data_IF_327416744998
#
_entry.id   IF_327416744998
#
_cell.length_a   1.000
_cell.length_b   1.000
_cell.length_c   1.000
_cell.angle_alpha   90.00
_cell.angle_beta   90.00
_cell.angle_gamma   90.00
#
_symmetry.space_group_name_H-M   'P 1'
#
loop_
_entity.id
_entity.type
_entity.pdbx_description
1 polymer ?
#
# COMPACT_ATOMS: atom_id res chain seq x y z
N UNK A 1 29.34 29.33 -42.41
CA UNK A 1 28.17 28.43 -42.52
C UNK A 1 28.03 27.01 -41.69
N UNK A 2 29.03 26.77 -41.93
CA UNK A 2 29.15 25.08 -41.53
C UNK A 2 28.76 25.03 -40.29
N UNK A 3 29.94 25.92 -39.64
CA UNK A 3 29.58 25.81 -37.74
C UNK A 3 28.58 26.23 -37.26
N UNK A 4 28.27 27.29 -37.84
CA UNK A 4 26.71 27.72 -37.42
C UNK A 4 25.74 26.68 -37.45
N UNK A 5 25.68 25.64 -38.72
CA UNK A 5 24.95 24.96 -38.62
C UNK A 5 24.84 23.77 -38.31
N UNK A 6 26.00 23.26 -37.76
CA UNK A 6 26.77 22.43 -36.71
C UNK A 6 26.47 22.54 -34.85
N UNK A 7 26.24 24.11 -34.88
CA UNK A 7 26.34 24.35 -33.95
C UNK A 7 24.52 24.25 -33.29
N UNK A 8 23.83 24.49 -34.41
CA UNK A 8 22.02 24.51 -34.72
C UNK A 8 21.82 23.34 -34.32
N UNK A 9 22.25 22.20 -34.87
CA UNK A 9 22.71 20.59 -34.89
C UNK A 9 22.42 20.05 -33.61
N UNK A 10 23.71 20.79 -32.82
CA UNK A 10 23.85 20.23 -31.26
C UNK A 10 23.06 20.62 -30.65
N UNK A 11 22.81 21.78 -30.48
CA UNK A 11 21.70 22.71 -29.47
C UNK A 11 20.42 21.94 -29.69
N UNK A 12 19.47 21.60 -30.53
CA UNK A 12 18.47 21.07 -31.47
C UNK A 12 18.67 19.65 -30.50
N UNK A 13 20.08 18.95 -30.67
CA UNK A 13 20.12 17.46 -30.00
C UNK A 13 19.77 17.45 -28.87
N UNK A 14 20.68 18.44 -28.37
CA UNK A 14 20.85 18.07 -26.65
C UNK A 14 19.23 18.87 -26.19
N UNK A 15 18.60 19.76 -26.71
CA UNK A 15 17.48 20.05 -26.21
C UNK A 15 16.20 18.71 -26.09
N UNK A 16 16.06 18.39 -27.49
CA UNK A 16 15.47 17.07 -27.68
C UNK A 16 15.72 15.95 -26.54
N UNK A 17 17.08 15.47 -26.77
CA UNK A 17 17.40 14.71 -25.08
C UNK A 17 17.09 15.33 -23.81
N UNK A 18 17.10 16.43 -23.53
CA UNK A 18 16.91 16.97 -22.10
C UNK A 18 15.41 16.81 -22.13
N UNK A 19 14.33 17.07 -23.39
CA UNK A 19 12.81 17.08 -22.73
C UNK A 19 12.64 15.25 -22.80
N UNK A 20 13.25 14.81 -23.43
CA UNK A 20 13.28 12.99 -23.65
C UNK A 20 13.46 12.32 -21.78
N UNK A 21 14.46 12.96 -21.57
CA UNK A 21 15.58 12.68 -20.29
C UNK A 21 14.14 13.21 -19.13
N UNK A 22 13.67 14.54 -19.20
CA UNK A 22 12.49 14.83 -18.16
C UNK A 22 10.91 13.83 -18.27
N UNK A 23 10.56 13.48 -19.60
CA UNK A 23 9.62 13.02 -20.09
C UNK A 23 9.96 11.59 -19.30
N UNK A 24 10.90 10.98 -19.50
CA UNK A 24 11.04 9.62 -18.82
C UNK A 24 11.12 9.24 -17.00
N UNK A 25 11.61 10.01 -16.52
CA UNK A 25 11.96 10.26 -15.36
C UNK A 25 10.43 10.69 -14.89
N UNK A 26 9.66 11.33 -15.23
CA UNK A 26 8.36 12.00 -14.60
C UNK A 26 7.59 10.57 -14.77
N UNK A 27 7.44 9.86 -16.29
CA UNK A 27 7.11 8.50 -16.15
C UNK A 27 7.34 7.19 -15.50
N UNK A 28 8.99 7.32 -15.50
CA UNK A 28 9.09 6.18 -14.72
C UNK A 28 9.19 5.98 -13.08
N UNK A 29 9.13 7.33 -12.31
CA UNK A 29 9.09 7.71 -10.91
C UNK A 29 7.19 6.67 -10.68
N UNK A 30 7.91 6.06 -9.44
CA UNK A 30 6.64 5.20 -9.22
C UNK A 30 5.67 5.95 -8.78
N UNK A 31 4.16 5.38 -8.95
CA UNK A 31 2.60 6.27 -8.48
C UNK A 31 2.39 5.20 -7.75
N UNK A 32 2.31 4.74 -7.42
CA UNK A 32 1.30 4.26 -6.22
C UNK A 32 0.12 4.83 -5.75
N UNK A 33 -0.99 4.27 -5.89
CA UNK A 33 -2.59 4.13 -5.81
C UNK A 33 -3.44 3.05 -4.69
N UNK A 34 -3.49 3.37 -3.33
CA UNK A 34 -3.73 2.35 -2.69
C UNK A 34 -5.41 2.35 -3.20
N UNK A 35 -6.25 1.33 -3.37
CA UNK A 35 -7.66 0.58 -3.69
C UNK A 35 -7.91 0.14 -2.60
N UNK A 36 -9.15 -0.13 -2.58
CA UNK A 36 -10.24 -0.83 -1.46
C UNK A 36 -9.60 -0.86 0.14
N UNK A 37 -9.58 0.07 0.40
CA UNK A 37 -9.00 0.22 1.63
C UNK A 37 -10.13 -0.84 2.92
N UNK A 38 -9.73 -1.37 3.88
CA UNK A 38 -10.43 -1.96 5.00
C UNK A 38 -9.65 -2.52 5.79
N UNK A 39 -10.56 -1.66 7.06
CA UNK A 39 -9.90 -2.26 8.67
C UNK A 39 -10.56 -3.96 9.06
N UNK A 40 -9.91 -4.29 9.37
CA UNK A 40 -10.52 -5.67 10.71
C UNK A 40 -9.80 -5.40 11.92
N UNK A 41 -10.97 -5.53 12.53
CA UNK A 41 -10.58 -5.00 14.02
C UNK A 41 -10.19 -6.45 14.55
N UNK A 42 -9.13 -6.28 15.46
CA UNK A 42 -8.61 -7.76 16.53
C UNK A 42 -8.99 -7.51 17.93
N UNK A 43 -8.61 -8.15 19.09
CA UNK A 43 -8.94 -7.88 20.48
C UNK A 43 -7.92 -7.31 21.08
N UNK A 44 -6.63 -7.49 20.59
CA UNK A 44 -5.35 -6.62 20.66
C UNK A 44 -4.34 -5.95 19.72
N UNK A 45 -4.69 -5.84 18.38
CA UNK A 45 -4.39 -5.00 17.35
C UNK A 45 -5.53 -4.86 16.46
N UNK A 46 -5.54 -4.47 15.22
CA UNK A 46 -6.01 -4.46 13.97
C UNK A 46 -5.54 -4.34 12.83
N UNK A 47 -5.73 -4.93 11.85
CA UNK A 47 -5.26 -5.04 10.48
C UNK A 47 -5.82 -4.29 9.62
N UNK A 48 -4.82 -3.51 9.11
CA UNK A 48 -5.60 -2.83 7.89
C UNK A 48 -5.05 -3.52 6.24
N UNK A 49 -6.09 -3.41 5.48
CA UNK A 49 -5.91 -4.24 4.25
C UNK A 49 -6.28 -3.30 3.21
N UNK A 50 -5.42 -3.66 2.18
CA UNK A 50 -5.76 -2.88 0.79
C UNK A 50 -5.19 -3.23 -0.56
N UNK A 51 -4.74 -3.04 -1.50
CA UNK A 51 -4.29 -3.33 -3.12
C UNK A 51 -3.82 -2.12 -3.60
N UNK A 52 -2.64 -2.08 -3.44
CA UNK A 52 -1.08 -1.56 -3.48
C UNK A 52 -0.80 -1.29 -5.45
N UNK A 53 -1.49 -0.73 -6.29
CA UNK A 53 -1.35 -0.42 -7.56
C UNK A 53 -0.19 0.51 -8.20
N UNK A 54 0.89 0.14 -8.65
CA UNK A 54 2.11 1.25 -8.95
C UNK A 54 1.45 1.45 -10.70
N UNK A 55 1.34 2.64 -10.73
CA UNK A 55 1.06 3.24 -12.00
C UNK A 55 2.63 3.26 -12.83
N UNK A 56 3.53 3.50 -12.56
CA UNK A 56 5.13 4.15 -12.62
C UNK A 56 5.50 3.47 -13.24
N UNK A 57 6.73 2.85 -14.09
CA UNK A 57 7.53 1.99 -14.83
C UNK A 57 8.66 1.45 -13.50
N UNK A 58 8.90 2.28 -12.72
CA UNK A 58 9.64 1.81 -11.38
C UNK A 58 9.51 1.06 -10.59
N UNK A 59 9.41 0.33 -9.64
CA UNK A 59 9.66 -0.05 -8.46
C UNK A 59 9.27 1.00 -7.21
N UNK A 60 8.47 1.24 -6.62
CA UNK A 60 8.94 1.38 -5.18
C UNK A 60 8.00 0.97 -4.12
N UNK A 61 8.65 1.55 -2.98
CA UNK A 61 8.75 0.74 -1.59
C UNK A 61 7.92 1.35 -0.80
N UNK A 62 6.56 0.83 -0.20
CA UNK A 62 6.25 1.55 1.54
C UNK A 62 6.84 1.07 2.17
N UNK A 63 7.66 2.07 2.76
CA UNK A 63 8.83 1.74 4.03
C UNK A 63 8.39 2.13 5.44
N UNK A 64 7.44 3.17 5.59
CA UNK A 64 6.90 3.09 6.95
C UNK A 64 4.96 3.20 6.64
N UNK A 65 4.54 3.20 7.73
CA UNK A 65 3.09 4.03 7.76
C UNK A 65 2.95 4.54 9.58
N UNK A 66 1.91 4.93 9.74
CA UNK A 66 1.44 6.36 10.76
C UNK A 66 -0.06 6.32 10.49
N UNK A 67 -0.67 6.41 11.85
CA UNK A 67 -2.19 6.48 11.93
C UNK A 67 -2.26 8.16 12.03
N UNK A 68 -3.00 9.05 11.44
CA UNK A 68 -3.32 10.39 11.01
C UNK A 68 -4.08 11.02 11.61
N UNK A 69 -4.23 11.59 12.88
CA UNK A 69 -5.70 12.30 13.76
C UNK A 69 -5.72 11.62 15.03
N UNK A 70 -5.45 10.21 15.32
CA UNK A 70 -5.31 9.40 16.39
C UNK A 70 -3.34 9.58 16.94
N UNK A 71 -3.41 9.69 18.19
CA UNK A 71 -2.34 9.65 18.54
C UNK A 71 -1.38 8.22 19.63
N UNK A 72 -0.65 7.95 19.89
CA UNK A 72 -0.59 6.95 20.82
C UNK A 72 -0.79 5.33 19.85
N UNK A 73 -1.05 5.07 18.62
CA UNK A 73 -0.89 3.92 18.20
C UNK A 73 0.71 3.66 17.27
N UNK A 74 1.17 2.72 16.75
CA UNK A 74 2.36 2.38 16.10
C UNK A 74 1.50 1.58 15.42
N UNK A 75 1.73 1.58 13.95
CA UNK A 75 1.75 1.10 12.69
C UNK A 75 2.81 0.24 12.11
N UNK A 76 2.54 -0.92 12.21
CA UNK A 76 3.77 -1.79 11.51
C UNK A 76 3.36 -2.43 10.35
N UNK A 77 4.49 -2.74 9.15
CA UNK A 77 4.08 -3.62 7.96
C UNK A 77 4.63 -5.02 8.54
N UNK A 78 3.36 -5.54 7.83
CA UNK A 78 3.43 -7.02 8.37
C UNK A 78 2.96 -8.08 7.13
N UNK A 79 3.87 -8.86 7.05
CA UNK A 79 3.63 -9.95 6.53
C UNK A 79 2.99 -11.19 7.32
N UNK A 80 1.95 -12.60 6.31
CA UNK A 80 1.55 -13.39 6.95
C UNK A 80 2.02 -14.37 6.26
N UNK A 81 2.96 -15.46 6.98
CA UNK A 81 3.80 -16.48 5.83
C UNK A 81 3.23 -17.54 6.70
N UNK A 82 2.74 -18.68 6.14
CA UNK A 82 2.40 -20.14 6.51
C UNK A 82 3.44 -21.12 6.24
N UNK A 83 4.18 -21.21 7.30
CA UNK A 83 5.09 -21.88 8.46
C UNK A 83 4.60 -23.08 9.19
N UNK A 84 4.66 -24.71 8.75
CA UNK A 84 4.43 -25.76 9.09
C UNK A 84 2.88 -25.92 9.31
N UNK A 85 2.27 -25.33 8.46
CA UNK A 85 1.06 -25.20 8.50
C UNK A 85 0.11 -24.22 9.35
N UNK A 86 0.76 -23.30 9.79
CA UNK A 86 0.46 -22.70 10.66
C UNK A 86 0.55 -21.14 10.01
N UNK A 87 -0.18 -20.30 9.93
CA UNK A 87 -0.21 -18.50 9.66
C UNK A 87 0.37 -17.74 10.90
N UNK A 88 1.70 -17.15 10.11
CA UNK A 88 2.16 -16.51 11.14
C UNK A 88 2.85 -14.93 10.27
N UNK A 89 2.09 -14.20 11.48
CA UNK A 89 2.64 -12.71 10.93
C UNK A 89 4.09 -11.96 11.28
N UNK A 90 4.15 -11.50 10.30
CA UNK A 90 5.93 -11.42 10.45
C UNK A 90 6.40 -9.71 10.42
N UNK A 91 6.51 -8.81 10.96
CA UNK A 91 7.08 -7.54 11.11
C UNK A 91 8.15 -7.63 9.68
N UNK A 92 8.20 -6.59 8.27
CA UNK A 92 8.87 -6.55 7.41
C UNK A 92 9.62 -5.00 7.55
N UNK A 93 10.50 -4.88 7.04
CA UNK A 93 11.23 -3.25 7.10
C UNK A 93 10.44 -2.19 5.37
N UNK A 94 10.00 -3.25 4.40
CA UNK A 94 9.33 -2.46 3.38
C UNK A 94 8.32 -3.44 2.59
N UNK A 95 7.23 -2.83 2.08
CA UNK A 95 6.27 -3.98 0.92
C UNK A 95 6.57 -2.36 -0.24
N UNK A 96 7.70 -3.47 -1.20
CA UNK A 96 7.62 -3.02 -2.49
C UNK A 96 6.85 -4.02 -3.69
N UNK A 97 5.94 -2.46 -4.53
CA UNK A 97 5.29 -2.61 -5.49
C UNK A 97 5.78 -2.45 -6.83
N UNK A 98 5.80 -3.58 -7.80
CA UNK A 98 6.50 -3.30 -8.72
C UNK A 98 6.05 -2.72 -10.04
N UNK A 99 6.98 -2.12 -10.83
CA UNK A 99 6.52 -0.91 -12.19
C UNK A 99 5.27 -1.83 -12.68
N UNK A 100 4.07 -1.11 -13.20
CA UNK A 100 3.19 -1.63 -13.99
C UNK A 100 2.62 -2.59 -13.41
N UNK A 101 2.53 -2.79 -11.79
CA UNK A 101 2.20 -3.85 -11.45
C UNK A 101 1.24 -3.41 -10.12
N UNK A 102 0.84 -4.35 -9.04
CA UNK A 102 0.47 -4.31 -8.08
C UNK A 102 0.66 -5.44 -6.96
N UNK A 103 0.47 -5.26 -5.56
CA UNK A 103 0.77 -5.67 -4.20
C UNK A 103 -0.51 -6.25 -3.49
N UNK A 104 -1.04 -7.14 -3.15
CA UNK A 104 -2.06 -6.86 -2.67
C UNK A 104 -1.82 -7.69 -0.91
N UNK A 105 -2.05 -6.49 -0.37
CA UNK A 105 -2.20 -6.25 0.67
C UNK A 105 -3.79 -6.96 2.03
N UNK A 106 -3.43 -8.31 1.17
CA UNK A 106 -4.69 -8.98 2.01
C UNK A 106 -4.67 -10.24 2.87
N UNK A 107 -3.57 -9.91 3.25
CA UNK A 107 -3.03 -11.28 4.29
C UNK A 107 -3.94 -11.66 5.63
N UNK A 108 -5.61 -11.83 5.35
CA UNK A 108 -6.23 -11.99 6.98
C UNK A 108 -6.30 -13.82 6.50
N UNK A 109 -6.22 -14.56 5.34
CA UNK A 109 -6.73 -15.97 5.77
C UNK A 109 -5.13 -16.68 4.85
N UNK A 110 -4.39 -16.07 4.56
CA UNK A 110 -3.51 -16.61 4.05
C UNK A 110 -1.86 -15.99 4.09
N UNK A 111 -0.90 -15.87 2.60
CA UNK A 111 0.26 -15.45 2.89
C UNK A 111 -0.39 -13.94 1.75
N UNK A 112 0.39 -12.81 2.78
CA UNK A 112 0.32 -11.61 1.89
C UNK A 112 1.08 -10.52 3.18
N UNK A 113 0.47 -8.88 2.45
CA UNK A 113 1.18 -8.21 3.40
C UNK A 113 -0.09 -7.71 4.28
N UNK A 114 -0.08 -6.72 5.15
CA UNK A 114 -1.00 -6.24 5.95
C UNK A 114 -0.32 -5.02 6.84
N UNK A 115 -0.90 -4.26 7.17
CA UNK A 115 -0.63 -2.86 7.85
C UNK A 115 -1.16 -3.64 9.36
N UNK A 116 -0.43 -3.48 10.55
CA UNK A 116 -0.61 -4.19 11.90
C UNK A 116 -0.82 -2.52 12.50
N UNK A 117 -2.01 -2.02 13.50
CA UNK A 117 -1.97 -1.25 14.28
C UNK A 117 -1.40 -1.63 15.53
N UNK A 118 -0.87 -1.46 16.03
CA UNK A 118 -0.69 -2.29 17.66
C UNK A 118 -1.46 -1.46 18.63
N UNK A 119 -2.03 -2.04 19.38
CA UNK A 119 -2.75 -1.99 20.55
C UNK A 119 -4.43 -2.21 19.90
N UNK A 120 -5.32 -2.19 21.47
CA UNK A 120 -7.05 -2.24 20.22
C UNK A 120 -7.10 -0.58 20.54
N UNK A 121 -7.73 -0.57 19.44
CA UNK A 121 -8.78 0.94 18.79
C UNK A 121 -9.62 1.04 19.60
N UNK A 122 -10.43 2.27 20.26
CA UNK A 122 -11.30 2.24 21.26
C UNK A 122 -12.85 1.60 19.66
N UNK A 123 -13.46 1.46 21.37
CA UNK A 123 -14.78 1.26 20.43
C UNK A 123 -15.71 1.57 19.30
N UNK A 124 -15.35 2.69 19.36
CA UNK A 124 -16.12 4.30 18.34
C UNK A 124 -15.39 4.48 17.14
N UNK A 125 -13.78 3.66 17.36
CA UNK A 125 -13.43 3.97 15.80
C UNK A 125 -13.57 3.32 14.98
N UNK A 126 -14.64 4.06 14.34
CA UNK A 126 -14.80 3.02 13.01
C UNK A 126 -14.32 3.06 11.77
N UNK A 127 -13.20 3.79 11.54
CA UNK A 127 -12.70 4.19 10.56
C UNK A 127 -11.42 4.75 11.16
N UNK A 128 -10.39 4.71 9.94
CA UNK A 128 -8.82 5.13 10.22
C UNK A 128 -7.95 5.86 9.30
N UNK A 129 -7.65 6.84 9.36
CA UNK A 129 -6.86 7.58 8.25
C UNK A 129 -5.32 7.08 7.88
N UNK A 130 -4.98 6.34 7.67
CA UNK A 130 -3.31 5.64 7.22
C UNK A 130 -2.51 6.70 6.30
N UNK A 131 -1.54 7.49 6.70
CA UNK A 131 -0.41 7.53 5.56
C UNK A 131 0.77 6.60 5.92
N UNK A 132 1.18 6.16 4.40
CA UNK A 132 2.13 5.20 4.01
C UNK A 132 2.97 6.82 3.92
N UNK A 133 4.43 5.86 3.95
CA UNK A 133 5.75 6.41 3.60
C UNK A 133 6.43 5.43 2.82
N UNK A 134 6.48 6.18 1.50
CA UNK A 134 7.93 5.52 0.44
C UNK A 134 9.19 6.54 0.30
N UNK A 135 9.40 5.19 -0.15
CA UNK A 135 11.29 4.92 -0.28
C UNK A 135 12.14 6.56 -0.85
N UNK A 136 11.19 6.86 -1.78
CA UNK A 136 10.86 7.97 -2.79
C UNK A 136 10.96 9.48 -1.47
N UNK A 137 10.69 9.54 -0.26
CA UNK A 137 10.37 10.22 0.43
C UNK A 137 9.05 11.09 0.62
N UNK A 138 8.00 10.86 -0.80
CA UNK A 138 6.41 11.03 -0.82
C UNK A 138 5.81 10.05 -0.10
N UNK A 139 4.39 10.68 0.13
CA UNK A 139 3.55 10.17 1.15
C UNK A 139 1.83 9.64 0.24
N UNK A 140 1.71 9.08 1.09
CA UNK A 140 0.46 8.77 0.35
C UNK A 140 -0.78 9.00 1.67
N UNK A 141 -2.11 9.02 1.43
CA UNK A 141 -2.87 9.15 2.68
C UNK A 141 -4.36 8.39 1.94
N UNK A 142 -4.62 7.66 2.78
CA UNK A 142 -6.10 6.84 2.50
C UNK A 142 -6.97 6.61 3.83
N UNK A 143 -7.81 6.02 3.83
CA UNK A 143 -9.38 5.97 4.76
C UNK A 143 -9.66 4.88 4.47
N UNK A 144 -9.59 3.67 5.66
CA UNK A 144 -10.06 2.30 6.33
C UNK A 144 -11.29 2.25 6.72
N UNK A 145 -12.16 2.10 6.33
CA UNK A 145 -13.36 1.74 7.51
C UNK A 145 -13.47 0.09 7.96
N UNK A 146 -14.18 0.16 9.02
CA UNK A 146 -13.87 -1.51 9.24
C UNK A 146 -15.25 -2.01 9.00
N UNK A 147 -14.65 -3.45 8.19
CA UNK A 147 -15.78 -4.19 7.69
C UNK A 147 -15.49 -5.86 8.41
N UNK A 148 -17.06 -5.39 8.73
CA UNK A 148 -17.36 -6.63 9.72
C UNK A 148 -17.41 -8.23 8.69
N UNK A 149 -16.63 -8.98 9.45
CA UNK A 149 -16.53 -10.57 8.80
C UNK A 149 -17.94 -11.11 7.94
N UNK A 150 -18.47 -11.09 6.87
CA UNK A 150 -19.40 -12.15 6.65
C UNK A 150 -18.85 -12.97 6.80
N UNK A 151 -19.02 -14.11 8.14
CA UNK A 151 -18.70 -15.43 8.50
C UNK A 151 -19.61 -16.20 7.32
N UNK A 152 -18.83 -17.28 6.15
CA UNK A 152 -19.87 -17.80 5.67
C UNK A 152 -20.14 -18.97 6.95
N UNK A 153 -20.84 -19.13 7.55
CA UNK A 153 -21.26 -20.56 8.34
C UNK A 153 -21.87 -20.14 9.71
N UNK A 154 -22.97 -18.92 9.67
CA UNK A 154 -23.89 -19.10 10.69
C UNK A 154 -24.74 -19.15 9.83
N UNK A 155 -25.02 -20.69 10.15
CA UNK A 155 -26.39 -21.65 9.11
C UNK A 155 -27.56 -20.65 10.28
N UNK A 156 -28.02 -20.49 9.61
CA UNK A 156 -29.53 -20.49 10.34
C UNK A 156 -30.75 -21.39 10.85
N UNK A 157 -29.87 -22.38 11.91
CA UNK A 157 -31.36 -23.27 11.91
C UNK A 157 -32.57 -22.86 12.62
N UNK A 158 -33.13 -22.27 11.95
CA UNK A 158 -33.94 -22.20 12.38
C UNK A 158 -35.14 -23.64 12.82
N UNK A 159 -35.09 -23.66 14.41
CA UNK A 159 -35.32 -24.67 15.10
C UNK A 159 -37.66 -24.14 15.13
N UNK A 160 -37.89 -25.03 14.49
CA UNK A 160 -39.05 -25.39 14.08
C UNK A 160 -39.82 -26.12 15.71
N UNK A 161 -39.94 -25.60 16.99
CA UNK A 161 -40.74 -26.32 17.75
C UNK A 161 -41.96 -25.52 18.26
N UNK A 162 -43.29 -26.12 18.24
CA UNK A 162 -44.50 -25.60 18.74
C UNK A 162 -45.31 -25.58 17.44
#
# INVERSE_FOLDING_TARGET
MRALYLAVIVVVAASLAAVGFLVYTTLAAPKIEIHSPFLRRGTMSSGVFFIAHNHGLLEGCIVAAEMVGVPGFRVELHKTEVREGKAVMVPVSKICVPGGGEVKALGIEGEGYHLMILGKLPDDVKKVRIRLYLDNGSSIEFEAAEQELEVPGADHHEEHHG
#
